data_IF_886438980403
#
_entry.id   IF_886438980403
#
_cell.length_a   1.000
_cell.length_b   1.000
_cell.length_c   1.000
_cell.angle_alpha   90.00
_cell.angle_beta   90.00
_cell.angle_gamma   90.00
#
_symmetry.space_group_name_H-M   'P 1'
#
loop_
_entity.id
_entity.type
_entity.pdbx_description
1 polymer ?
#
# COMPACT_ATOMS: atom_id res chain seq x y z
N UNK A 1 -5.86 21.66 -30.71
CA UNK A 1 -7.40 21.86 -31.18
C UNK A 1 -8.03 22.97 -30.24
N UNK A 2 -9.07 23.59 -30.77
CA UNK A 2 -9.82 24.90 -29.48
C UNK A 2 -11.15 24.30 -29.34
N UNK A 3 -11.06 24.09 -28.09
CA UNK A 3 -12.72 23.17 -27.94
C UNK A 3 -13.49 24.02 -27.81
N UNK A 4 -13.68 25.70 -27.73
CA UNK A 4 -14.58 26.93 -28.51
C UNK A 4 -14.63 26.99 -29.42
N UNK A 5 -13.43 27.08 -29.87
CA UNK A 5 -13.73 26.95 -31.85
C UNK A 5 -14.68 25.52 -32.47
N UNK A 6 -14.68 24.41 -31.84
CA UNK A 6 -15.15 23.24 -32.26
C UNK A 6 -16.83 23.63 -31.78
N UNK A 7 -16.98 24.10 -30.78
CA UNK A 7 -18.37 24.29 -30.89
C UNK A 7 -19.30 24.60 -31.59
N UNK A 8 -18.85 25.37 -32.30
CA UNK A 8 -19.39 26.40 -33.44
C UNK A 8 -19.44 25.52 -34.47
N UNK A 9 -19.38 24.10 -34.39
CA UNK A 9 -19.19 22.86 -35.58
C UNK A 9 -20.37 22.21 -35.48
N UNK A 10 -21.66 22.68 -34.36
CA UNK A 10 -22.60 22.03 -33.96
C UNK A 10 -23.16 21.01 -34.75
N UNK A 11 -23.42 22.09 -35.78
CA UNK A 11 -24.20 20.97 -36.71
C UNK A 11 -23.74 20.17 -37.58
N UNK A 12 -22.29 20.47 -38.24
CA UNK A 12 -21.65 18.87 -38.97
C UNK A 12 -21.36 18.16 -38.12
N UNK A 13 -21.09 17.88 -36.48
CA UNK A 13 -21.01 16.13 -36.28
C UNK A 13 -22.10 15.49 -36.19
N UNK A 14 -23.73 15.62 -36.24
CA UNK A 14 -24.64 14.86 -36.44
C UNK A 14 -23.96 14.14 -37.96
N UNK A 15 -24.30 12.57 -37.55
CA UNK A 15 -23.59 11.71 -38.95
C UNK A 15 -24.68 10.95 -39.02
N UNK A 16 -26.01 10.60 -38.41
CA UNK A 16 -27.38 9.78 -38.70
C UNK A 16 -27.98 9.53 -37.21
N UNK A 17 -29.22 9.09 -37.50
CA UNK A 17 -29.86 8.89 -36.48
C UNK A 17 -30.38 7.50 -36.45
N UNK A 18 -30.54 6.52 -35.55
CA UNK A 18 -31.14 5.58 -35.73
C UNK A 18 -32.48 4.98 -34.64
N UNK A 19 -32.55 3.88 -34.82
CA UNK A 19 -33.85 3.72 -34.24
C UNK A 19 -35.27 4.32 -34.25
N UNK A 20 -35.31 4.56 -35.45
CA UNK A 20 -36.09 5.66 -36.10
C UNK A 20 -36.56 7.31 -35.43
N UNK A 21 -35.58 7.77 -35.20
CA UNK A 21 -34.90 8.77 -34.57
C UNK A 21 -34.59 8.88 -33.29
N UNK A 22 -35.50 7.37 -32.28
CA UNK A 22 -35.10 7.71 -30.96
C UNK A 22 -33.11 7.81 -31.13
N UNK A 23 -32.52 7.67 -31.66
CA UNK A 23 -30.96 8.00 -31.14
C UNK A 23 -30.10 8.69 -32.40
N UNK A 24 -29.28 9.39 -32.30
CA UNK A 24 -28.31 9.74 -32.87
C UNK A 24 -26.67 9.54 -32.88
N UNK A 25 -26.00 9.65 -33.66
CA UNK A 25 -24.66 8.90 -34.09
C UNK A 25 -24.04 10.46 -34.13
N UNK A 26 -23.33 10.39 -33.39
CA UNK A 26 -22.20 11.89 -33.45
C UNK A 26 -20.37 11.82 -33.77
N UNK A 27 -19.86 12.32 -34.27
CA UNK A 27 -18.49 12.55 -34.45
C UNK A 27 -17.81 13.51 -34.03
N UNK A 28 -17.73 13.23 -33.04
CA UNK A 28 -16.45 14.64 -32.10
C UNK A 28 -15.69 14.22 -31.24
N UNK A 29 -14.57 14.33 -30.69
CA UNK A 29 -13.79 14.79 -30.13
C UNK A 29 -13.83 13.81 -28.62
N UNK A 30 -13.32 12.54 -28.52
CA UNK A 30 -13.21 11.93 -27.06
C UNK A 30 -11.68 11.51 -26.28
N UNK A 31 -11.43 12.93 -27.00
CA UNK A 31 -9.72 12.79 -26.35
C UNK A 31 -9.92 12.76 -24.66
N UNK A 32 -10.50 13.23 -24.10
CA UNK A 32 -10.47 13.39 -22.79
C UNK A 32 -10.96 11.55 -22.08
N UNK A 33 -11.33 11.08 -22.75
CA UNK A 33 -10.76 9.73 -22.88
C UNK A 33 -9.40 9.24 -22.21
N UNK A 34 -8.96 10.01 -22.60
CA UNK A 34 -7.03 9.73 -22.03
C UNK A 34 -6.98 9.65 -20.98
N UNK A 35 -7.64 10.54 -20.18
CA UNK A 35 -7.48 10.64 -18.85
C UNK A 35 -7.71 9.16 -17.97
N UNK A 36 -8.71 8.44 -18.19
CA UNK A 36 -9.16 6.89 -17.61
C UNK A 36 -7.70 6.12 -18.43
N UNK A 37 -6.93 6.25 -20.04
CA UNK A 37 -6.09 5.33 -20.65
C UNK A 37 -4.78 5.90 -19.41
N UNK A 38 -4.61 6.73 -19.02
CA UNK A 38 -3.48 7.05 -18.66
C UNK A 38 -3.57 6.91 -17.04
N UNK A 39 -4.69 6.77 -16.65
CA UNK A 39 -4.67 6.19 -14.95
C UNK A 39 -4.39 4.82 -15.10
N UNK A 40 -5.41 4.25 -15.67
CA UNK A 40 -5.10 2.74 -15.66
C UNK A 40 -3.23 2.26 -16.65
N UNK A 41 -2.80 2.82 -17.26
CA UNK A 41 -1.37 2.80 -17.93
C UNK A 41 0.04 2.76 -16.33
N UNK A 42 0.57 2.09 -16.66
CA UNK A 42 1.21 1.71 -15.04
C UNK A 42 2.90 1.81 -15.77
N UNK A 43 3.89 1.83 -14.79
CA UNK A 43 5.62 1.85 -15.41
C UNK A 43 5.80 0.16 -15.61
N UNK A 44 5.53 -0.59 -14.48
CA UNK A 44 5.82 -1.94 -14.38
C UNK A 44 4.61 -2.89 -13.43
N UNK A 45 5.18 -4.53 -13.78
CA UNK A 45 4.66 -5.25 -13.00
C UNK A 45 5.60 -6.06 -12.52
N UNK A 46 5.21 -5.94 -10.97
CA UNK A 46 6.05 -7.21 -9.84
C UNK A 46 5.36 -8.24 -9.56
N UNK A 47 5.64 -9.72 -9.68
CA UNK A 47 4.62 -10.86 -9.07
C UNK A 47 5.13 -10.59 -7.38
N UNK A 48 4.25 -10.73 -6.71
CA UNK A 48 4.65 -10.76 -5.14
C UNK A 48 3.35 -11.93 -4.82
N UNK A 49 3.41 -12.43 -3.36
CA UNK A 49 2.01 -12.56 -2.57
C UNK A 49 1.81 -11.97 -1.16
N UNK A 50 1.06 -12.78 -0.14
CA UNK A 50 0.53 -11.83 1.06
C UNK A 50 1.29 -13.00 2.33
N UNK A 51 2.15 -12.61 2.97
CA UNK A 51 2.54 -13.33 4.00
C UNK A 51 1.90 -13.76 4.83
N UNK A 52 0.71 -13.98 4.70
CA UNK A 52 -0.69 -13.62 6.15
C UNK A 52 -0.88 -15.16 6.19
N UNK A 53 -1.66 -15.37 7.44
CA UNK A 53 -2.06 -16.89 7.63
C UNK A 53 -3.52 -17.36 7.33
N UNK A 54 -3.61 -17.14 6.08
CA UNK A 54 -4.94 -16.87 5.36
C UNK A 54 -5.11 -18.46 4.10
N UNK A 55 -4.61 -19.43 4.11
CA UNK A 55 -4.20 -20.60 3.10
C UNK A 55 -4.12 -20.71 1.98
N UNK A 56 -4.48 -19.21 1.16
CA UNK A 56 -4.91 -18.58 -0.15
C UNK A 56 -3.34 -18.58 -0.54
N UNK A 57 -2.20 -18.53 -0.37
CA UNK A 57 -0.94 -18.51 -1.55
C UNK A 57 -1.00 -17.88 -2.48
N UNK A 58 -2.13 -16.81 -2.87
CA UNK A 58 -2.45 -16.50 -4.11
C UNK A 58 -1.19 -15.58 -4.96
N UNK A 59 -0.60 -15.55 -6.01
CA UNK A 59 0.15 -14.88 -6.22
C UNK A 59 -0.29 -13.81 -7.50
N UNK A 60 -0.16 -12.21 -7.07
CA UNK A 60 -0.40 -10.90 -7.18
C UNK A 60 0.78 -10.17 -8.34
N UNK A 61 -0.08 -9.20 -9.09
CA UNK A 61 0.61 -8.55 -10.13
C UNK A 61 0.58 -6.99 -9.24
N UNK A 62 1.50 -6.73 -8.90
CA UNK A 62 1.87 -5.57 -7.84
C UNK A 62 2.61 -4.51 -8.66
N UNK A 63 1.16 -3.31 -9.03
CA UNK A 63 1.20 -2.15 -10.05
C UNK A 63 2.32 -1.28 -9.43
N UNK A 64 3.20 -0.75 -10.65
CA UNK A 64 4.28 0.80 -9.73
C UNK A 64 3.83 1.71 -10.91
N UNK A 65 3.60 2.29 -10.22
CA UNK A 65 3.20 3.60 -11.52
C UNK A 65 3.94 5.21 -10.75
N UNK A 66 4.47 6.03 -11.32
CA UNK A 66 5.01 7.14 -11.04
C UNK A 66 6.08 6.66 -9.84
N UNK A 67 6.95 5.33 -10.09
CA UNK A 67 7.73 5.01 -8.99
C UNK A 67 7.32 4.94 -7.44
N UNK A 68 5.72 4.41 -7.38
CA UNK A 68 4.98 4.31 -6.18
C UNK A 68 4.05 2.88 -6.63
N UNK A 69 4.29 2.30 -5.43
CA UNK A 69 3.23 0.78 -5.96
C UNK A 69 1.78 1.23 -5.44
N UNK A 70 0.85 1.05 -6.56
CA UNK A 70 -0.51 1.77 -7.15
C UNK A 70 -1.93 0.83 -5.89
N UNK A 71 -1.87 -0.48 -7.04
CA UNK A 71 -2.21 -1.54 -6.94
C UNK A 71 -2.31 -2.31 -6.85
N UNK A 72 -3.18 -3.68 -6.82
CA UNK A 72 -2.71 -4.85 -7.45
C UNK A 72 -3.78 -5.76 -7.83
N UNK A 73 -3.73 -6.25 -8.96
CA UNK A 73 -4.83 -7.44 -9.48
C UNK A 73 -4.13 -9.10 -9.30
N UNK A 74 -4.84 -9.99 -9.48
CA UNK A 74 -4.17 -11.30 -9.48
C UNK A 74 -3.37 -11.65 -10.75
N UNK A 75 -2.67 -12.29 -10.21
CA UNK A 75 -1.81 -13.23 -11.35
C UNK A 75 -2.70 -14.31 -12.05
N UNK A 76 -2.98 -15.23 -13.22
CA UNK A 76 -3.57 -15.72 -13.71
C UNK A 76 -2.62 -17.20 -14.34
N UNK A 77 -1.20 -17.33 -14.33
CA UNK A 77 -0.80 -17.51 -14.92
C UNK A 77 0.19 -19.06 -14.04
N UNK A 78 -0.42 -19.54 -12.75
CA UNK A 78 -0.64 -20.74 -12.19
C UNK A 78 -0.07 -22.33 -13.45
N UNK A 79 0.36 -22.97 -13.04
CA UNK A 79 0.50 -24.20 -14.12
C UNK A 79 -0.73 -24.64 -13.77
N UNK A 80 -1.63 -24.85 -15.14
CA UNK A 80 -2.82 -25.12 -15.43
C UNK A 80 -2.82 -26.72 -14.93
N UNK A 81 -4.38 -27.08 -14.63
CA UNK A 81 -4.66 -28.14 -14.05
C UNK A 81 -4.83 -29.16 -15.51
N UNK A 82 -5.32 -30.28 -14.90
CA UNK A 82 -5.39 -31.31 -16.13
C UNK A 82 -6.48 -31.03 -16.71
N UNK A 83 -6.95 -31.50 -17.78
CA UNK A 83 -8.19 -31.04 -18.85
C UNK A 83 -9.56 -30.90 -18.69
N UNK A 84 -9.51 -32.07 -17.95
CA UNK A 84 -11.46 -32.26 -16.75
C UNK A 84 -11.39 -31.95 -15.33
N UNK A 85 -10.03 -30.84 -15.37
CA UNK A 85 -10.41 -29.78 -13.66
C UNK A 85 -10.61 -28.33 -14.40
N UNK A 86 -11.14 -27.81 -13.51
CA UNK A 86 -11.26 -26.03 -13.95
C UNK A 86 -9.40 -25.90 -13.24
N UNK A 87 -9.07 -24.57 -13.79
CA UNK A 87 -7.68 -23.79 -13.51
C UNK A 87 -8.15 -22.98 -11.94
N UNK A 88 -6.57 -22.85 -11.09
CA UNK A 88 -6.83 -22.25 -9.94
C UNK A 88 -7.12 -20.37 -10.28
N UNK A 89 -6.49 -19.97 -11.59
CA UNK A 89 -6.74 -18.82 -11.48
C UNK A 89 -8.11 -18.00 -11.16
N UNK A 90 -8.45 -16.61 -10.88
CA UNK A 90 -7.19 -16.07 -10.48
C UNK A 90 -7.03 -15.98 -9.28
N UNK A 91 -7.53 -16.99 -8.46
CA UNK A 91 -7.42 -16.79 -6.75
C UNK A 91 -7.80 -15.12 -6.10
N UNK A 92 -7.21 -14.98 -5.00
CA UNK A 92 -7.64 -13.41 -4.59
C UNK A 92 -8.49 -13.41 -3.52
N UNK A 93 -8.58 -12.52 -2.89
CA UNK A 93 -9.33 -12.25 -1.74
C UNK A 93 -9.83 -10.52 -1.61
N UNK A 94 -10.94 -10.50 -0.99
CA UNK A 94 -10.86 -9.05 -1.31
C UNK A 94 -10.25 -8.01 0.20
N UNK A 95 -9.37 -8.72 1.18
CA UNK A 95 -8.42 -8.65 2.05
C UNK A 95 -7.41 -8.59 1.20
N UNK A 96 -6.63 -9.12 0.59
CA UNK A 96 -5.27 -9.39 -0.56
C UNK A 96 -5.89 -7.62 -1.68
N UNK A 97 -6.72 -7.82 -2.14
CA UNK A 97 -7.05 -6.40 -3.03
C UNK A 97 -6.95 -5.26 -2.62
N UNK A 98 -6.86 -5.14 -0.92
CA UNK A 98 -6.28 -4.10 -0.20
C UNK A 98 -5.44 -4.08 0.03
N UNK A 99 -4.20 -4.47 -0.04
CA UNK A 99 -2.99 -4.99 1.05
C UNK A 99 -2.05 -3.37 0.67
N UNK A 100 -2.04 -2.87 -0.98
CA UNK A 100 -1.32 -1.64 -1.25
C UNK A 100 -1.76 -0.52 -0.58
N UNK A 101 -3.07 -0.25 0.05
CA UNK A 101 -3.42 0.55 1.03
C UNK A 101 -1.88 0.66 2.35
N UNK A 102 -1.38 0.22 2.77
CA UNK A 102 -0.54 -0.53 3.38
C UNK A 102 0.57 0.02 3.64
N UNK A 103 0.74 0.37 2.26
CA UNK A 103 2.39 0.84 1.97
C UNK A 103 2.48 2.26 2.48
N UNK A 104 1.91 3.23 2.07
CA UNK A 104 1.63 4.85 1.98
C UNK A 104 0.78 5.51 3.28
N UNK A 105 -0.38 3.94 4.14
CA UNK A 105 -1.19 4.88 4.90
C UNK A 105 -0.88 5.78 5.74
N UNK A 106 -1.84 6.03 6.95
CA UNK A 106 -1.41 7.35 8.01
C UNK A 106 -0.66 6.17 9.31
N UNK A 107 -0.83 4.99 9.27
CA UNK A 107 -0.87 3.70 10.41
C UNK A 107 0.51 2.80 9.96
N UNK A 108 1.65 3.41 8.51
CA UNK A 108 2.73 2.69 8.25
C UNK A 108 3.78 2.94 9.08
N UNK A 109 4.56 2.20 9.87
CA UNK A 109 5.40 2.36 10.78
C UNK A 109 6.89 2.80 10.07
N UNK A 110 7.37 3.69 10.50
CA UNK A 110 8.60 4.24 9.29
C UNK A 110 9.82 4.33 10.19
N UNK A 111 9.79 4.40 11.18
CA UNK A 111 11.07 4.04 12.06
C UNK A 111 10.97 3.44 13.33
N UNK A 112 11.99 2.60 13.72
CA UNK A 112 11.99 2.08 15.07
C UNK A 112 11.42 3.05 16.31
N UNK A 113 10.58 2.76 16.79
CA UNK A 113 9.92 3.20 18.08
C UNK A 113 10.18 2.19 19.66
N UNK A 114 10.60 3.32 20.79
CA UNK A 114 10.65 3.01 22.01
C UNK A 114 9.88 3.63 22.59
N UNK A 115 9.23 3.28 23.88
CA UNK A 115 8.91 3.98 24.84
C UNK A 115 9.35 5.23 25.69
N UNK A 116 9.27 6.21 25.74
CA UNK A 116 9.90 7.32 26.46
C UNK A 116 10.56 6.87 27.54
N UNK A 117 9.95 6.50 28.46
CA UNK A 117 10.02 6.36 29.60
C UNK A 117 11.60 5.18 29.67
N UNK A 118 11.36 3.87 28.85
CA UNK A 118 12.41 3.02 28.95
C UNK A 118 13.55 4.14 28.32
N UNK A 119 13.53 4.67 27.08
CA UNK A 119 14.23 5.43 26.06
C UNK A 119 15.24 6.01 27.35
N UNK A 120 14.61 6.69 28.23
CA UNK A 120 15.18 7.69 29.27
C UNK A 120 16.37 7.20 29.96
N UNK A 121 15.41 5.65 31.23
CA UNK A 121 16.35 5.28 31.63
C UNK A 121 17.55 4.99 30.75
N UNK A 122 17.67 4.00 29.59
CA UNK A 122 18.39 3.73 29.00
C UNK A 122 19.68 4.73 28.85
N UNK A 123 19.06 5.70 28.04
CA UNK A 123 20.72 6.70 27.59
C UNK A 123 21.00 7.36 28.81
N UNK A 124 20.33 7.27 30.44
CA UNK A 124 21.00 7.98 31.25
C UNK A 124 21.76 6.73 31.43
N UNK A 125 21.64 5.39 31.74
CA UNK A 125 22.68 4.41 32.08
C UNK A 125 23.94 4.32 31.05
N UNK A 126 23.31 4.29 29.46
CA UNK A 126 25.04 4.26 28.63
C UNK A 126 25.33 5.70 28.84
N UNK A 127 24.95 6.50 29.40
CA UNK A 127 26.56 7.61 29.70
C UNK A 127 27.46 6.95 30.20
N UNK A 128 27.22 6.09 31.20
CA UNK A 128 28.51 5.68 32.08
C UNK A 128 28.58 3.85 32.03
N UNK A 129 27.34 2.94 31.73
CA UNK A 129 27.75 1.71 32.00
C UNK A 129 27.77 1.15 30.48
N UNK A 130 28.68 -0.07 30.26
CA UNK A 130 28.37 -0.58 29.32
C UNK A 130 26.91 -1.38 29.01
N UNK A 131 26.25 -2.01 27.40
CA UNK A 131 25.18 -1.94 27.43
C UNK A 131 24.50 -2.99 28.22
N UNK A 132 25.06 -4.09 28.63
CA UNK A 132 24.31 -5.24 29.74
C UNK A 132 24.38 -4.77 30.78
N UNK A 133 26.03 -3.92 31.39
CA UNK A 133 25.18 -3.00 32.71
C UNK A 133 24.20 -2.91 32.71
N UNK A 134 24.26 -1.84 31.42
CA UNK A 134 23.44 -0.54 31.32
C UNK A 134 21.58 -1.18 31.91
N UNK A 135 21.59 -2.70 31.19
CA UNK A 135 20.12 -3.08 31.30
C UNK A 135 20.13 -3.75 31.99
N UNK A 136 21.74 -3.90 33.09
CA UNK A 136 21.43 -5.14 34.07
C UNK A 136 20.53 -4.08 35.43
N UNK A 137 20.99 -3.05 35.08
CA UNK A 137 20.73 -1.85 36.16
C UNK A 137 19.42 -0.54 36.46
N UNK A 138 18.69 -1.37 34.77
CA UNK A 138 17.17 -0.89 34.67
C UNK A 138 16.12 -2.31 35.47
N UNK A 139 17.02 -3.12 35.07
CA UNK A 139 15.83 -4.32 35.15
C UNK A 139 15.56 -4.67 36.35
N UNK A 140 16.82 -4.71 37.33
CA UNK A 140 16.86 -5.08 38.47
C UNK A 140 16.11 -4.36 39.57
N UNK A 141 16.38 -3.10 38.92
CA UNK A 141 15.68 -1.90 39.95
C UNK A 141 13.84 -2.15 39.99
N UNK A 142 13.50 -2.19 40.80
CA UNK A 142 11.89 -2.75 40.90
C UNK A 142 11.15 -1.65 40.43
N UNK A 143 12.14 -0.12 41.25
CA UNK A 143 11.08 1.06 40.41
C UNK A 143 11.37 1.59 38.91
N UNK A 144 12.76 1.67 38.64
CA UNK A 144 12.81 1.81 37.45
C UNK A 144 12.21 0.97 36.15
N UNK A 145 11.95 -0.82 36.88
CA UNK A 145 11.19 -1.67 35.69
C UNK A 145 9.68 -1.01 35.61
N UNK A 146 8.85 -0.77 36.95
CA UNK A 146 7.54 -0.74 37.07
C UNK A 146 7.59 0.41 36.40
N UNK A 147 8.18 2.07 36.16
CA UNK A 147 8.03 3.55 35.67
C UNK A 147 7.59 3.25 34.29
N UNK A 148 8.55 2.20 33.41
CA UNK A 148 8.50 1.49 32.14
C UNK A 148 7.67 0.88 31.87
N UNK A 149 7.01 -0.25 32.61
CA UNK A 149 6.33 -1.55 32.34
C UNK A 149 4.52 -0.76 32.81
N UNK A 150 4.46 -0.12 33.69
CA UNK A 150 3.10 0.12 33.73
C UNK A 150 2.64 1.58 32.51
N UNK A 151 3.89 1.67 31.78
CA UNK A 151 3.38 2.60 30.71
C UNK A 151 3.18 1.92 29.32
N UNK A 152 3.08 0.57 29.45
CA UNK A 152 2.47 -0.40 28.26
C UNK A 152 1.22 0.21 27.71
N UNK A 153 1.31 0.29 26.66
CA UNK A 153 0.05 0.42 25.99
C UNK A 153 -0.74 2.05 25.95
N UNK A 154 -0.32 2.72 26.84
CA UNK A 154 -0.43 4.23 27.49
C UNK A 154 0.14 5.39 26.44
N UNK A 155 0.77 5.53 24.82
CA UNK A 155 1.09 6.42 24.38
C UNK A 155 1.93 6.53 24.71
N UNK A 156 2.82 7.41 23.65
CA UNK A 156 4.50 7.57 24.15
C UNK A 156 5.52 7.14 23.50
N UNK A 157 5.55 6.72 22.67
CA UNK A 157 5.91 6.07 21.49
C UNK A 157 7.03 6.98 21.10
N UNK A 158 8.74 7.28 21.37
CA UNK A 158 9.22 8.00 20.47
C UNK A 158 10.15 7.51 19.53
N UNK A 159 10.38 7.79 18.55
CA UNK A 159 11.25 7.82 17.29
C UNK A 159 12.63 7.16 17.91
N UNK A 160 13.57 6.34 17.55
CA UNK A 160 14.64 6.07 18.19
C UNK A 160 15.62 5.62 16.21
N UNK A 161 16.79 4.63 16.56
CA UNK A 161 17.72 4.39 15.55
C UNK A 161 17.99 2.98 15.36
N UNK A 162 18.10 2.29 14.64
CA UNK A 162 18.10 1.29 14.42
C UNK A 162 19.81 0.62 15.40
N UNK A 163 20.00 1.67 15.53
CA UNK A 163 21.68 1.00 16.03
C UNK A 163 21.18 1.11 17.65
N UNK A 164 20.44 2.45 18.27
CA UNK A 164 20.05 2.20 19.69
C UNK A 164 19.01 0.82 19.65
N UNK A 165 18.10 0.18 18.94
CA UNK A 165 17.08 -0.37 19.47
C UNK A 165 18.25 -2.30 18.79
N UNK A 166 18.90 -2.00 18.27
CA UNK A 166 19.73 -3.35 18.41
C UNK A 166 20.84 -3.63 19.40
N UNK A 167 21.45 -2.46 19.93
CA UNK A 167 22.48 -2.50 21.17
C UNK A 167 21.84 -3.17 22.46
#
# INVERSE_FOLDING_TARGET
MSHLLDQLRFFKRKQGEFADGHGETRNESRDWENVYRARWQYDKIVRSTHGVNCTGSCSWKIYVKNGLITWETQQTDYPRTRPDLPNHEPRGCPRGASYSWYIYSANRLKYPKVRKPLLKLWREARATLNPVEAWASIVTDPVKAESYKSKRGMGGFIRSSWDEVNE
#
